data_IF_783753483717
#
_entry.id   IF_783753483717
#
_cell.length_a   1.000
_cell.length_b   1.000
_cell.length_c   1.000
_cell.angle_alpha   90.00
_cell.angle_beta   90.00
_cell.angle_gamma   90.00
#
_symmetry.space_group_name_H-M   'P 1'
#
loop_
_entity.id
_entity.type
_entity.pdbx_description
1 polymer ?
#
# COMPACT_ATOMS: atom_id res chain seq x y z
N UNK A 1 7.03 19.34 11.41
CA UNK A 1 6.93 18.67 10.70
C UNK A 1 6.73 17.30 10.67
N UNK A 2 8.02 17.15 9.99
CA UNK A 2 8.33 15.75 9.91
C UNK A 2 8.18 14.23 10.93
N UNK A 3 7.87 15.10 12.43
CA UNK A 3 7.79 14.28 13.44
C UNK A 3 6.49 13.25 13.28
N UNK A 4 5.30 14.08 12.61
CA UNK A 4 3.79 13.62 12.91
C UNK A 4 4.32 12.13 12.06
N UNK A 5 4.45 11.99 10.93
CA UNK A 5 4.30 11.12 9.62
C UNK A 5 5.17 10.37 9.55
N UNK A 6 6.37 10.43 10.35
CA UNK A 6 7.08 9.29 11.55
C UNK A 6 6.35 8.46 11.97
N UNK A 7 5.87 9.12 12.57
CA UNK A 7 4.49 8.29 14.08
C UNK A 7 3.69 7.47 13.32
N UNK A 8 2.70 8.37 12.55
CA UNK A 8 1.87 7.36 11.49
C UNK A 8 2.17 6.48 10.85
N UNK A 9 3.39 6.58 10.67
CA UNK A 9 4.50 4.67 9.44
C UNK A 9 4.44 3.94 10.31
N UNK A 10 4.67 4.35 11.82
CA UNK A 10 4.82 3.32 12.95
C UNK A 10 3.35 2.48 13.18
N UNK A 11 2.87 3.20 13.04
CA UNK A 11 1.17 2.52 13.32
C UNK A 11 0.92 1.45 12.14
N UNK A 12 1.11 1.07 11.16
CA UNK A 12 1.39 0.00 10.01
C UNK A 12 1.77 -1.23 10.44
N UNK A 13 3.10 -1.18 11.46
CA UNK A 13 3.34 -2.27 12.00
C UNK A 13 3.01 -2.04 13.00
N UNK A 14 2.01 -2.16 14.23
CA UNK A 14 1.49 -2.02 15.47
C UNK A 14 0.76 -3.43 15.52
N UNK A 15 0.58 -4.17 14.64
CA UNK A 15 -0.01 -5.59 14.92
C UNK A 15 -1.72 -5.78 14.87
N UNK A 16 -2.26 -3.98 14.83
CA UNK A 16 -3.67 -4.21 14.84
C UNK A 16 -4.41 -4.00 13.36
N UNK A 17 -5.15 -4.54 12.66
CA UNK A 17 -5.45 -4.31 11.00
C UNK A 17 -6.33 -3.06 10.81
N UNK A 18 -7.20 -2.58 12.06
CA UNK A 18 -8.08 -1.16 11.97
C UNK A 18 -7.13 -0.22 11.90
N UNK A 19 -6.43 -0.26 12.89
CA UNK A 19 -5.49 0.56 13.10
C UNK A 19 -4.29 1.03 11.47
N UNK A 20 -3.66 0.01 11.51
CA UNK A 20 -3.04 0.07 9.91
C UNK A 20 -3.88 0.38 8.66
N UNK A 21 -5.35 0.00 8.52
CA UNK A 21 -6.15 0.49 7.53
C UNK A 21 -6.28 1.96 7.64
N UNK A 22 -6.70 2.40 8.88
CA UNK A 22 -6.78 4.16 9.08
C UNK A 22 -5.75 4.65 8.88
N UNK A 23 -4.47 3.81 9.16
CA UNK A 23 -3.21 4.79 8.89
C UNK A 23 -2.71 4.81 7.41
N UNK A 24 -3.23 3.97 6.63
CA UNK A 24 -2.79 3.92 4.75
C UNK A 24 -3.42 4.92 4.41
N UNK A 25 -5.04 4.63 4.91
CA UNK A 25 -5.58 5.98 4.04
C UNK A 25 -4.75 7.32 4.79
N UNK A 26 -4.86 7.62 5.72
CA UNK A 26 -4.24 8.70 6.43
C UNK A 26 -2.86 9.09 5.12
N UNK A 27 -2.24 8.36 5.63
CA UNK A 27 -0.91 8.52 4.74
C UNK A 27 -1.57 8.99 3.08
N UNK A 28 -2.27 7.76 2.81
CA UNK A 28 -2.75 7.72 1.15
C UNK A 28 -3.06 9.66 1.12
N UNK A 29 -3.93 10.09 1.52
CA UNK A 29 -4.64 11.67 1.85
C UNK A 29 -3.01 12.62 1.78
N UNK A 30 -2.96 12.42 2.73
CA UNK A 30 -1.21 12.86 3.25
C UNK A 30 -0.37 13.05 1.64
N UNK A 31 -0.26 11.52 1.23
CA UNK A 31 0.43 11.43 -0.29
C UNK A 31 -0.05 12.26 -1.51
N UNK A 32 -1.44 12.46 -1.42
CA UNK A 32 -2.26 13.24 -2.55
C UNK A 32 -2.03 14.80 -2.67
N UNK A 33 -2.00 15.13 -1.05
CA UNK A 33 -1.77 16.67 -1.13
C UNK A 33 -0.45 16.97 -0.86
N UNK A 34 0.38 15.91 -0.59
CA UNK A 34 1.93 16.69 -0.58
C UNK A 34 2.68 15.65 -1.02
N UNK A 35 2.80 15.89 -2.59
CA UNK A 35 3.94 15.05 -3.18
C UNK A 35 5.52 14.89 -2.83
N UNK A 36 5.85 15.71 -1.99
CA UNK A 36 6.96 15.32 -1.67
C UNK A 36 6.49 14.23 -0.19
N UNK A 37 6.31 13.43 0.29
CA UNK A 37 6.27 12.67 0.51
C UNK A 37 5.55 11.39 0.28
N UNK A 38 5.76 11.26 -1.10
CA UNK A 38 4.70 10.34 -2.06
C UNK A 38 6.03 9.11 -1.55
N UNK A 39 7.35 9.44 -2.42
CA UNK A 39 8.60 8.22 -2.38
C UNK A 39 8.65 7.34 -1.17
N UNK A 40 8.78 8.55 0.14
CA UNK A 40 8.83 7.95 1.71
C UNK A 40 7.39 6.57 1.92
N UNK A 41 6.20 7.22 1.35
CA UNK A 41 5.28 6.34 2.18
C UNK A 41 4.97 5.56 1.29
N UNK A 42 5.17 5.04 0.02
CA UNK A 42 5.12 4.34 -1.00
C UNK A 42 6.02 3.25 -1.13
N UNK A 43 7.76 3.43 -0.13
CA UNK A 43 8.48 2.89 0.37
C UNK A 43 7.48 1.86 1.73
N UNK A 44 6.92 2.53 2.31
CA UNK A 44 6.48 2.14 3.98
C UNK A 44 4.84 1.36 3.64
N UNK A 45 4.51 1.52 2.81
CA UNK A 45 3.28 0.85 1.94
C UNK A 45 3.71 -0.34 1.59
N UNK A 46 4.79 -0.57 0.88
CA UNK A 46 5.10 -1.97 0.17
C UNK A 46 5.77 -2.92 1.53
N UNK A 47 6.37 -2.45 2.65
CA UNK A 47 6.52 -3.50 3.74
C UNK A 47 5.78 -3.70 4.55
N UNK A 48 4.36 -3.66 4.07
CA UNK A 48 3.17 -3.87 4.90
C UNK A 48 2.99 -5.72 4.71
N UNK A 49 3.43 -6.21 3.47
CA UNK A 49 3.66 -7.93 3.68
C UNK A 49 4.75 -8.25 4.43
N UNK A 50 5.43 -7.40 4.85
CA UNK A 50 6.55 -8.42 5.93
C UNK A 50 6.27 -8.32 7.25
N UNK A 51 5.13 -7.14 7.81
CA UNK A 51 5.02 -7.04 8.99
C UNK A 51 3.78 -7.84 9.63
N UNK A 52 4.20 -7.87 11.00
CA UNK A 52 3.14 -9.19 12.18
C UNK A 52 1.79 -8.26 12.08
N UNK A 53 1.04 -9.05 12.04
CA UNK A 53 -0.63 -8.85 11.99
C UNK A 53 -0.55 -10.09 13.52
N UNK A 54 -1.96 -9.82 13.98
CA UNK A 54 -2.83 -10.41 14.63
C UNK A 54 -2.68 -12.31 13.97
N UNK A 55 -3.27 -11.85 12.65
CA UNK A 55 -3.51 -13.19 11.79
C UNK A 55 -2.74 -12.67 10.58
N UNK A 56 -2.48 -13.63 9.70
CA UNK A 56 -2.67 -13.69 8.05
C UNK A 56 -3.45 -13.23 7.63
N UNK A 57 -4.56 -13.48 8.00
CA UNK A 57 -5.68 -12.39 7.25
C UNK A 57 -5.86 -11.36 7.11
N UNK A 58 -5.54 -10.86 8.84
CA UNK A 58 -5.20 -9.41 9.12
C UNK A 58 -4.28 -8.52 8.24
N UNK A 59 -3.14 -9.37 7.63
CA UNK A 59 -2.34 -8.73 7.15
C UNK A 59 -2.64 -9.01 6.04
N UNK A 60 -3.68 -9.70 5.17
CA UNK A 60 -3.79 -9.89 3.74
C UNK A 60 -4.76 -8.49 3.31
N UNK A 61 -5.46 -8.30 4.10
CA UNK A 61 -6.59 -6.83 4.57
C UNK A 61 -6.48 -5.80 4.41
N UNK A 62 -4.96 -5.66 5.08
CA UNK A 62 -4.32 -4.26 4.89
C UNK A 62 -3.60 -4.21 3.82
N UNK A 63 -3.22 -4.97 3.33
CA UNK A 63 -2.51 -5.61 1.84
C UNK A 63 -3.60 -4.65 0.61
N UNK A 64 -4.38 -5.59 0.73
CA UNK A 64 -5.88 -4.77 0.42
C UNK A 64 -5.90 -3.70 0.33
N UNK A 65 -5.86 -2.69 1.11
CA UNK A 65 -5.94 -1.43 1.44
C UNK A 65 -4.97 -0.33 1.04
N UNK A 66 -3.63 -0.93 0.69
CA UNK A 66 -2.18 -0.51 0.15
C UNK A 66 -2.24 -0.54 -1.57
N UNK A 67 -3.15 -1.90 -1.54
CA UNK A 67 -3.12 -1.23 -3.13
C UNK A 67 -4.39 -0.36 -3.62
N UNK A 68 -5.54 -0.34 -2.76
CA UNK A 68 -6.60 0.57 -3.31
C UNK A 68 -5.62 2.03 -3.03
N UNK A 69 -5.14 2.20 -2.27
CA UNK A 69 -4.38 3.46 -1.73
C UNK A 69 -3.28 3.76 -2.86
N UNK A 70 -2.55 2.50 -3.44
CA UNK A 70 -1.66 2.82 -4.59
C UNK A 70 -2.42 2.71 -5.67
N UNK A 71 -3.69 2.41 -5.64
CA UNK A 71 -4.58 2.77 -6.78
C UNK A 71 -4.86 4.40 -7.45
N UNK A 72 -4.76 5.01 -6.75
CA UNK A 72 -4.48 6.88 -6.46
C UNK A 72 -3.97 7.33 -7.54
N UNK A 73 -2.70 6.96 -7.49
CA UNK A 73 -1.37 7.01 -8.17
C UNK A 73 -1.16 6.86 -9.47
N UNK A 74 -1.89 6.06 -10.00
CA UNK A 74 -1.63 5.41 -11.20
C UNK A 74 -0.22 6.15 -12.46
N UNK A 75 -0.32 7.56 -12.68
CA UNK A 75 0.52 7.69 -13.43
C UNK A 75 2.08 8.07 -12.36
N UNK A 76 1.90 8.33 -11.16
CA UNK A 76 3.61 8.15 -10.52
C UNK A 76 4.09 6.81 -10.21
N UNK A 77 3.36 5.79 -10.37
CA UNK A 77 3.96 4.32 -9.80
C UNK A 77 4.28 3.75 -11.10
N UNK A 78 4.13 3.90 -12.11
CA UNK A 78 3.50 3.07 -13.35
C UNK A 78 4.60 2.35 -13.92
N UNK A 79 6.05 3.19 -13.39
CA UNK A 79 7.56 2.66 -13.79
C UNK A 79 8.15 2.45 -12.80
N UNK A 80 7.73 2.21 -11.29
CA UNK A 80 8.53 2.09 -10.24
C UNK A 80 8.55 0.36 -9.93
N UNK A 81 9.47 0.00 -10.05
CA UNK A 81 10.32 -1.26 -10.34
C UNK A 81 9.50 -2.24 -9.21
N UNK A 82 9.86 -1.66 -8.18
CA UNK A 82 9.81 -2.31 -6.70
C UNK A 82 8.14 -2.26 -6.32
N UNK A 83 7.63 -1.62 -6.86
CA UNK A 83 6.11 -1.13 -6.47
C UNK A 83 4.96 -1.98 -7.45
N UNK A 84 6.09 -2.22 -8.69
CA UNK A 84 4.99 -3.07 -9.71
C UNK A 84 5.46 -4.94 -9.15
N UNK A 85 6.73 -4.74 -8.75
CA UNK A 85 7.34 -6.44 -8.19
C UNK A 85 6.09 -6.38 -6.99
N UNK A 86 5.79 -5.77 -6.04
CA UNK A 86 4.77 -5.70 -4.87
C UNK A 86 3.81 -6.45 -5.44
N UNK A 87 2.78 -6.03 -6.15
CA UNK A 87 1.79 -6.01 -6.99
C UNK A 87 1.77 -7.55 -7.58
N UNK A 88 2.39 -7.41 -8.18
CA UNK A 88 3.13 -9.10 -8.87
C UNK A 88 2.78 -9.92 -7.79
N UNK A 89 3.72 -9.89 -6.57
CA UNK A 89 3.82 -10.69 -5.82
C UNK A 89 2.22 -11.13 -4.73
N UNK A 90 1.08 -9.67 -5.49
CA UNK A 90 -0.26 -9.72 -4.45
C UNK A 90 -0.45 -10.13 -5.40
N UNK A 91 -0.62 -10.83 -6.70
CA UNK A 91 -1.71 -11.65 -7.76
C UNK A 91 -1.11 -13.04 -7.07
N UNK A 92 -0.41 -13.75 -6.31
CA UNK A 92 -0.60 -14.77 -5.39
C UNK A 92 -1.21 -14.96 -4.01
N UNK A 93 -1.65 -13.84 -4.16
CA UNK A 93 -2.27 -13.85 -2.69
C UNK A 93 -3.06 -14.43 -2.22
N UNK A 94 -3.48 -15.36 -0.63
CA UNK A 94 -4.36 -16.16 -0.49
C UNK A 94 -6.01 -15.47 -0.23
N UNK A 95 -6.00 -14.31 -0.22
CA UNK A 95 -7.38 -13.60 -0.14
C UNK A 95 -7.54 -13.35 -1.53
N UNK A 96 -8.49 -13.86 -2.29
CA UNK A 96 -8.81 -13.73 -2.99
C UNK A 96 -9.21 -12.07 -3.99
N UNK A 97 -9.96 -11.76 -2.72
CA UNK A 97 -10.12 -10.01 -3.21
C UNK A 97 -8.73 -8.94 -3.89
N UNK A 98 -7.64 -9.28 -2.52
CA UNK A 98 -6.68 -8.67 -2.38
C UNK A 98 -5.94 -9.34 -4.13
N UNK A 99 -5.64 -10.20 -4.47
CA UNK A 99 -5.43 -10.86 -5.78
C UNK A 99 -5.82 -10.23 -7.01
N UNK A 100 -7.24 -10.42 -6.88
CA UNK A 100 -8.27 -9.58 -7.82
C UNK A 100 -8.00 -8.14 -8.63
N UNK A 101 -7.65 -7.08 -7.04
CA UNK A 101 -7.10 -5.91 -6.68
C UNK A 101 -6.02 -5.67 -7.73
N UNK A 102 -4.83 -6.46 -7.08
CA UNK A 102 -3.26 -6.53 -7.71
C UNK A 102 -3.55 -6.67 -8.90
N UNK A 103 -4.26 -7.83 -9.85
CA UNK A 103 -4.40 -7.88 -10.83
C UNK A 103 -5.30 -6.74 -11.86
N UNK A 104 -6.55 -6.23 -11.27
CA UNK A 104 -6.87 -5.24 -11.82
C UNK A 104 -5.77 -3.66 -12.04
N UNK A 105 -4.93 -3.59 -10.82
CA UNK A 105 -4.27 -2.66 -10.90
C UNK A 105 -3.14 -2.42 -11.87
N UNK A 106 -2.56 -3.75 -12.30
CA UNK A 106 -1.37 -4.10 -12.70
C UNK A 106 -1.89 -3.86 -14.52
N UNK A 107 -3.07 -4.30 -14.40
CA UNK A 107 -3.63 -4.25 -15.89
C UNK A 107 -3.77 -2.79 -16.47
N UNK A 108 -4.57 -2.17 -15.46
CA UNK A 108 -4.70 -0.56 -15.65
C UNK A 108 -3.56 0.19 -15.73
N UNK A 109 -1.95 -0.31 -14.85
CA UNK A 109 -0.73 0.40 -15.23
C UNK A 109 -0.08 0.17 -16.38
N UNK A 110 -0.57 -1.12 -17.21
CA UNK A 110 -0.04 -1.49 -18.36
C UNK A 110 -0.71 -0.78 -19.76
N UNK A 111 -2.11 0.20 -19.26
CA UNK A 111 -2.41 0.92 -20.45
C UNK A 111 -2.20 2.38 -20.15
N UNK A 112 -1.50 2.43 -18.95
CA UNK A 112 -0.56 4.09 -19.19
C UNK A 112 0.92 4.16 -19.28
N UNK A 113 1.26 3.02 -20.37
CA UNK A 113 2.53 3.09 -20.71
C UNK A 113 2.33 3.54 -22.65
#
# INVERSE_FOLDING_TARGET
>A
MKSNIARLIGFLNCGKMITANNTILALSEIALNKPENQEMIFKEFIKVEHYNYDTLECRNVALGKVILALGKFENEIKDQKDILEFLKRQTNNTRASVKKRAIKLLEKLKQHK
#
